data_IF_478681577286
#
_entry.id   IF_478681577286
#
_cell.length_a   1.000
_cell.length_b   1.000
_cell.length_c   1.000
_cell.angle_alpha   90.00
_cell.angle_beta   90.00
_cell.angle_gamma   90.00
#
_symmetry.space_group_name_H-M   'P 1'
#
loop_
_entity.id
_entity.type
_entity.pdbx_description
1 polymer ?
#
# COMPACT_ATOMS: atom_id res chain seq x y z
N UNK A 1 3.29 19.59 -12.13
CA UNK A 1 4.68 18.92 -11.48
C UNK A 1 5.85 19.11 -11.91
N UNK A 2 7.02 19.50 -11.14
CA UNK A 2 8.09 19.80 -12.01
C UNK A 2 8.93 18.50 -11.64
N UNK A 3 10.41 18.26 -12.19
CA UNK A 3 10.75 17.07 -12.02
C UNK A 3 11.22 16.77 -10.59
N UNK A 4 11.74 18.25 -10.16
CA UNK A 4 11.76 18.41 -8.58
C UNK A 4 10.79 17.14 -7.33
N UNK A 5 9.61 17.66 -7.82
CA UNK A 5 8.46 16.57 -7.20
C UNK A 5 8.25 15.69 -7.18
N UNK A 6 8.90 14.97 -8.45
CA UNK A 6 8.96 13.25 -8.89
C UNK A 6 9.90 13.03 -7.59
N UNK A 7 11.33 13.33 -7.28
CA UNK A 7 12.45 13.23 -6.75
C UNK A 7 11.78 13.11 -5.48
N UNK A 8 10.88 14.33 -4.62
CA UNK A 8 10.31 14.48 -3.44
C UNK A 8 9.50 13.56 -3.19
N UNK A 9 8.56 13.06 -4.12
CA UNK A 9 7.60 11.72 -4.24
C UNK A 9 8.12 10.51 -3.91
N UNK A 10 8.91 9.70 -4.80
CA UNK A 10 10.34 8.90 -4.60
C UNK A 10 10.79 8.78 -2.75
N UNK A 11 11.04 9.94 -2.80
CA UNK A 11 11.90 10.24 -1.30
C UNK A 11 10.51 9.87 -0.45
N UNK A 12 9.80 10.53 -0.16
CA UNK A 12 8.32 10.72 0.76
C UNK A 12 7.81 9.00 0.77
N UNK A 13 8.21 8.17 -0.50
CA UNK A 13 7.41 7.16 -1.03
C UNK A 13 8.47 6.23 -0.15
N UNK A 14 9.89 6.56 -0.08
CA UNK A 14 10.88 5.94 0.47
C UNK A 14 10.83 5.79 2.22
N UNK A 15 9.84 6.86 2.72
CA UNK A 15 9.63 6.60 4.33
C UNK A 15 8.80 5.34 4.55
N UNK A 16 7.77 4.92 3.61
CA UNK A 16 7.24 3.76 3.77
C UNK A 16 7.76 2.60 4.17
N UNK A 17 9.33 2.30 3.85
CA UNK A 17 10.08 1.52 4.35
C UNK A 17 9.95 1.27 5.92
N UNK A 18 9.72 2.17 6.53
CA UNK A 18 9.71 2.05 8.24
C UNK A 18 8.38 1.62 8.37
N UNK A 19 7.93 0.28 9.11
CA UNK A 19 7.19 -0.56 9.34
C UNK A 19 6.18 0.42 10.45
N UNK A 20 5.21 0.57 9.73
CA UNK A 20 4.07 1.76 10.37
C UNK A 20 3.84 2.63 9.83
N UNK A 21 4.92 3.41 8.49
CA UNK A 21 4.36 3.85 7.89
C UNK A 21 3.79 3.97 6.84
N UNK A 22 2.59 4.64 6.61
CA UNK A 22 1.83 4.38 5.35
C UNK A 22 2.43 4.83 4.32
N UNK A 23 2.82 4.36 3.27
CA UNK A 23 3.24 4.75 1.80
C UNK A 23 2.35 5.62 1.47
N UNK A 24 0.76 5.42 1.45
CA UNK A 24 -0.23 6.29 0.42
C UNK A 24 -0.34 7.71 1.30
N UNK A 25 -0.29 7.81 2.76
CA UNK A 25 -0.37 8.44 3.80
C UNK A 25 0.91 9.92 3.53
N UNK A 26 1.96 8.94 3.53
CA UNK A 26 3.19 10.01 2.92
C UNK A 26 3.07 10.43 1.97
N UNK A 27 2.70 10.17 0.69
CA UNK A 27 2.71 10.77 -0.72
C UNK A 27 1.71 11.67 -0.97
N UNK A 28 0.36 10.88 -0.19
CA UNK A 28 -0.37 12.31 0.02
C UNK A 28 -0.41 13.75 1.06
N UNK A 29 0.37 13.00 1.92
CA UNK A 29 0.80 14.57 2.80
C UNK A 29 1.56 15.39 1.80
N UNK A 30 2.32 14.45 1.38
CA UNK A 30 3.66 15.99 0.19
C UNK A 30 2.32 16.50 -0.76
N UNK A 31 1.62 16.02 -1.44
CA UNK A 31 0.69 16.42 -2.59
C UNK A 31 -0.10 17.41 -1.86
N UNK A 32 -0.59 17.36 -0.91
CA UNK A 32 -1.25 18.22 -0.26
C UNK A 32 -0.73 19.61 0.10
N UNK A 33 0.56 19.29 0.60
CA UNK A 33 1.70 20.39 0.77
C UNK A 33 2.16 21.19 -0.30
N UNK A 34 2.18 20.69 -1.27
CA UNK A 34 2.37 21.57 -2.67
C UNK A 34 1.01 21.67 -3.18
N UNK A 35 -0.26 21.95 -2.57
CA UNK A 35 -1.53 22.33 -3.36
C UNK A 35 -1.74 21.17 -4.19
N UNK A 36 -1.21 20.58 -4.60
CA UNK A 36 -1.99 19.15 -5.83
C UNK A 36 -3.29 18.99 -5.40
N UNK A 37 -3.89 18.95 -6.26
CA UNK A 37 -5.58 18.57 -6.16
C UNK A 37 -5.31 16.89 -5.27
N UNK A 38 -6.06 16.65 -4.37
CA UNK A 38 -6.25 15.14 -3.81
C UNK A 38 -6.18 13.64 -4.94
N UNK A 39 -7.32 14.24 -5.91
CA UNK A 39 -7.37 12.95 -6.55
C UNK A 39 -6.06 12.86 -7.86
N UNK A 40 -5.81 13.89 -8.22
CA UNK A 40 -4.52 13.94 -9.04
C UNK A 40 -2.89 13.49 -7.90
N UNK A 41 -3.12 13.79 -6.83
CA UNK A 41 -2.19 13.17 -5.41
C UNK A 41 -2.37 11.48 -6.14
N UNK A 42 -3.51 11.03 -5.38
CA UNK A 42 -3.87 9.46 -5.52
C UNK A 42 -3.64 8.61 -6.92
N UNK A 43 -3.65 9.42 -8.17
CA UNK A 43 -3.07 8.66 -9.14
C UNK A 43 -1.97 8.68 -9.30
N UNK A 44 -0.79 9.73 -8.82
CA UNK A 44 0.29 9.68 -9.15
C UNK A 44 1.25 8.51 -8.27
N UNK A 45 0.16 8.73 -6.65
CA UNK A 45 0.33 7.23 -6.09
C UNK A 45 0.33 6.03 -6.27
N UNK A 46 -0.49 5.65 -7.19
CA UNK A 46 -0.94 4.33 -7.54
C UNK A 46 0.23 4.21 -9.05
N UNK A 47 0.46 4.97 -9.20
CA UNK A 47 1.61 5.01 -10.64
C UNK A 47 3.13 4.35 -10.04
N UNK A 48 3.04 5.35 -8.58
CA UNK A 48 4.28 5.01 -8.40
C UNK A 48 4.36 3.60 -7.88
N UNK A 49 3.27 3.42 -7.48
CA UNK A 49 2.80 1.64 -6.87
C UNK A 49 3.34 0.49 -7.33
N UNK A 50 3.11 0.67 -8.99
CA UNK A 50 3.11 -0.21 -10.32
C UNK A 50 4.48 -0.79 -10.23
N UNK A 51 5.89 0.16 -10.33
CA UNK A 51 6.66 -0.30 -10.70
C UNK A 51 7.48 -0.87 -9.33
N UNK A 52 7.09 -1.14 -7.84
CA UNK A 52 7.27 -1.36 -6.52
C UNK A 52 7.00 -2.43 -6.49
N UNK A 53 5.45 -2.92 -6.83
CA UNK A 53 4.70 -4.42 -6.75
C UNK A 53 5.58 -5.14 -7.94
N UNK A 54 6.09 -4.61 -9.16
CA UNK A 54 6.41 -5.59 -10.31
C UNK A 54 7.95 -6.05 -9.62
N UNK A 55 8.84 -5.22 -9.12
CA UNK A 55 9.96 -5.55 -8.67
C UNK A 55 9.95 -6.10 -7.14
N UNK A 56 8.54 -6.58 -6.37
CA UNK A 56 8.31 -7.70 -5.24
C UNK A 56 8.53 -8.65 -6.04
N UNK A 57 7.09 -8.82 -6.74
CA UNK A 57 7.10 -10.23 -8.03
C UNK A 57 8.17 -10.81 -8.11
N UNK A 58 9.16 -9.51 -8.84
CA UNK A 58 10.18 -10.16 -10.12
C UNK A 58 11.36 -11.04 -8.26
N UNK A 59 11.50 -10.66 -7.31
CA UNK A 59 12.35 -11.09 -6.24
C UNK A 59 11.41 -12.23 -5.74
N UNK A 60 10.13 -12.60 -6.04
CA UNK A 60 9.07 -13.79 -5.20
C UNK A 60 9.65 -14.96 -6.50
N UNK A 61 9.29 -14.16 -8.04
CA UNK A 61 9.81 -15.10 -8.78
C UNK A 61 11.59 -15.57 -8.79
N UNK A 62 12.07 -15.23 -8.55
CA UNK A 62 13.80 -15.33 -8.41
C UNK A 62 13.54 -16.10 -7.30
N UNK A 63 13.19 -16.01 -6.31
CA UNK A 63 12.74 -16.92 -4.65
C UNK A 63 12.54 -18.48 -5.24
N UNK A 64 11.63 -18.27 -5.87
CA UNK A 64 10.69 -19.50 -6.52
C UNK A 64 11.94 -20.29 -7.12
N UNK A 65 12.62 -19.80 -7.91
CA UNK A 65 13.73 -20.83 -8.36
C UNK A 65 14.62 -21.30 -7.35
N UNK A 66 15.12 -20.46 -6.75
CA UNK A 66 16.05 -20.82 -5.74
C UNK A 66 15.36 -21.79 -4.28
N UNK A 67 13.99 -21.69 -4.46
CA UNK A 67 13.58 -23.05 -3.10
C UNK A 67 13.12 -24.14 -3.95
N UNK A 68 13.76 -25.57 -3.24
CA UNK A 68 13.75 -26.42 -4.04
C UNK A 68 12.20 -27.12 -4.42
N UNK A 69 12.53 -27.54 -5.64
CA UNK A 69 11.48 -27.93 -6.21
C UNK A 69 10.61 -28.79 -5.57
N UNK A 70 9.48 -28.98 -5.23
CA UNK A 70 8.64 -30.06 -4.26
C UNK A 70 8.05 -29.04 -3.25
N UNK A 71 8.40 -27.97 -3.19
CA UNK A 71 7.34 -26.79 -2.05
C UNK A 71 6.03 -26.92 -2.60
N UNK A 72 5.40 -26.92 -3.59
CA UNK A 72 4.50 -26.69 -4.60
C UNK A 72 3.62 -27.98 -4.40
N UNK A 73 2.76 -27.86 -3.89
CA UNK A 73 1.99 -29.11 -3.33
C UNK A 73 0.18 -28.54 -4.68
N UNK A 74 -0.19 -29.71 -5.15
CA UNK A 74 -1.86 -28.97 -5.89
C UNK A 74 -2.83 -28.09 -4.60
N UNK A 75 -2.76 -28.46 -3.50
CA UNK A 75 -3.33 -28.22 -2.75
C UNK A 75 -2.73 -26.24 -2.33
N UNK A 76 -1.18 -26.35 -2.10
CA UNK A 76 -0.62 -25.13 -2.18
C UNK A 76 -0.99 -24.26 -3.35
N UNK A 77 -0.86 -24.44 -4.77
CA UNK A 77 -1.41 -23.86 -5.88
C UNK A 77 -3.18 -23.15 -6.20
N UNK A 78 -3.90 -24.51 -5.42
CA UNK A 78 -5.26 -23.85 -5.04
C UNK A 78 -5.78 -22.55 -4.68
N UNK A 79 -4.25 -22.57 -2.38
CA UNK A 79 -4.36 -21.50 -2.11
C UNK A 79 -3.54 -20.12 -2.65
N UNK A 80 -2.42 -20.45 -3.44
CA UNK A 80 -2.19 -18.84 -3.90
C UNK A 80 -3.26 -18.72 -5.23
N UNK A 81 -4.46 -19.11 -6.15
CA UNK A 81 -5.22 -18.73 -6.73
C UNK A 81 -6.79 -18.21 -6.17
N UNK A 82 -7.08 -18.60 -5.37
CA UNK A 82 -7.79 -18.17 -3.92
C UNK A 82 -7.36 -17.09 -3.23
N UNK A 83 -6.26 -16.69 -2.97
CA UNK A 83 -5.71 -15.99 -2.44
C UNK A 83 -5.31 -14.77 -3.33
N UNK A 84 -4.83 -15.21 -4.33
CA UNK A 84 -5.02 -13.85 -5.80
C UNK A 84 -5.92 -13.40 -6.03
N UNK A 85 -7.39 -13.77 -6.09
CA UNK A 85 -8.68 -13.75 -6.73
C UNK A 85 -9.15 -12.59 -5.94
N UNK A 86 -9.02 -12.97 -4.05
CA UNK A 86 -9.23 -12.59 -3.23
C UNK A 86 -8.58 -11.15 -2.86
N UNK A 87 -7.38 -11.02 -3.26
CA UNK A 87 -6.22 -9.87 -3.22
C UNK A 87 -6.33 -8.99 -4.48
N UNK A 88 -7.08 -9.47 -5.92
CA UNK A 88 -7.44 -8.82 -6.15
C UNK A 88 -8.86 -7.96 -6.03
N UNK A 89 -10.03 -8.54 -5.77
CA UNK A 89 -11.40 -7.81 -5.55
C UNK A 89 -11.29 -7.10 -4.01
N UNK A 90 -9.98 -7.47 -3.01
CA UNK A 90 -9.65 -6.34 -1.59
C UNK A 90 -8.76 -5.21 -2.43
N UNK A 91 -8.37 -5.01 -3.04
CA UNK A 91 -7.30 -4.26 -3.67
C UNK A 91 -8.17 -3.12 -4.73
N UNK A 92 -9.06 -4.18 -5.48
CA UNK A 92 -10.57 -2.71 -6.32
C UNK A 92 -11.11 -2.46 -5.36
N UNK A 93 -11.76 -2.71 -4.16
CA UNK A 93 -12.35 -2.30 -3.55
C UNK A 93 -11.69 -1.25 -2.76
N UNK A 94 -10.49 -1.66 -2.07
CA UNK A 94 -9.49 -0.58 -1.26
C UNK A 94 -9.28 0.81 -2.12
N UNK A 95 -8.81 0.19 -3.75
CA UNK A 95 -9.05 1.94 -4.25
C UNK A 95 -9.95 2.33 -4.61
N UNK A 96 -11.14 1.85 -4.95
CA UNK A 96 -12.20 2.80 -5.02
C UNK A 96 -12.82 3.55 -3.81
N UNK A 97 -12.38 2.99 -2.50
CA UNK A 97 -12.73 3.52 -1.57
C UNK A 97 -11.79 4.54 -1.16
N UNK A 98 -10.51 4.55 -1.24
CA UNK A 98 -9.46 5.36 -1.15
C UNK A 98 -10.29 6.70 -2.52
N UNK A 99 -10.10 6.43 -3.30
CA UNK A 99 -10.93 7.43 -4.16
C UNK A 99 -11.85 8.18 -3.79
N UNK A 100 -13.14 7.26 -3.16
CA UNK A 100 -14.20 7.99 -3.00
C UNK A 100 -13.69 9.06 -2.25
N UNK A 101 -13.20 8.75 -1.05
CA UNK A 101 -12.46 9.37 0.30
C UNK A 101 -11.80 10.48 0.04
N UNK A 102 -11.09 10.61 -1.08
CA UNK A 102 -9.99 10.95 -1.31
C UNK A 102 -10.71 12.61 -1.84
N UNK A 103 -12.28 12.54 -2.85
CA UNK A 103 -12.75 13.56 -3.63
C UNK A 103 -14.18 14.31 -2.41
N UNK A 104 -14.12 13.23 -1.43
CA UNK A 104 -15.84 13.91 -1.11
C UNK A 104 -15.39 14.00 0.55
N UNK A 105 -14.78 13.08 0.72
CA UNK A 105 -14.94 13.58 2.66
C UNK A 105 -13.16 13.71 3.23
N UNK A 106 -12.42 13.54 2.48
CA UNK A 106 -11.12 13.29 3.48
C UNK A 106 -10.41 12.43 4.07
N UNK A 107 -9.15 12.65 4.37
CA UNK A 107 -8.43 11.60 5.42
C UNK A 107 -8.30 11.72 6.75
N UNK A 108 -9.38 12.54 6.94
CA UNK A 108 -9.51 12.64 8.65
C UNK A 108 -10.08 11.48 9.76
N UNK A 109 -11.07 10.90 8.54
CA UNK A 109 -11.84 9.43 9.26
C UNK A 109 -10.83 8.74 9.31
N UNK A 110 -9.74 8.34 8.41
CA UNK A 110 -8.95 7.30 8.58
C UNK A 110 -7.78 7.71 9.84
N UNK A 111 -7.18 8.87 9.97
CA UNK A 111 -7.12 9.37 11.13
C UNK A 111 -7.74 8.84 12.75
N UNK A 112 -8.82 9.07 12.98
CA UNK A 112 -9.70 8.48 14.39
C UNK A 112 -9.27 6.51 13.96
N UNK A 113 -9.11 5.85 12.79
CA UNK A 113 -9.61 4.42 12.72
C UNK A 113 -8.20 4.34 13.16
N UNK A 114 -6.74 4.96 12.52
CA UNK A 114 -5.75 4.59 12.44
C UNK A 114 -5.26 4.79 14.52
N UNK A 115 -5.97 5.65 14.55
CA UNK A 115 -5.59 5.87 16.45
C UNK A 115 -6.22 4.96 16.90
N UNK A 116 -7.84 4.27 16.75
CA UNK A 116 -8.72 3.28 17.78
C UNK A 116 -7.60 1.70 17.09
N UNK A 117 -6.82 1.59 15.83
CA UNK A 117 -6.50 0.17 15.81
C UNK A 117 -5.01 0.63 16.50
N UNK A 118 -4.79 1.47 17.05
CA UNK A 118 -3.17 1.81 17.82
C UNK A 118 -3.02 1.26 18.94
N UNK A 119 -4.56 2.11 19.71
CA UNK A 119 -4.89 1.87 20.94
C UNK A 119 -5.04 0.29 21.27
N UNK A 120 -5.72 -0.06 20.24
CA UNK A 120 -6.04 -1.26 20.19
C UNK A 120 -4.90 -2.40 19.85
N UNK A 121 -4.50 -1.77 19.30
CA UNK A 121 -3.35 -3.14 19.68
C UNK A 121 -1.98 -2.93 20.63
N UNK A 122 -2.17 -1.70 21.25
CA UNK A 122 -1.09 -1.59 22.13
C UNK A 122 -1.99 -2.04 23.42
N UNK A 123 -3.12 -1.99 23.82
CA UNK A 123 -3.93 -2.95 25.05
C UNK A 123 -3.41 -4.33 24.57
N UNK A 124 -3.67 -4.64 23.27
CA UNK A 124 -3.84 -6.54 23.01
C UNK A 124 -1.96 -6.72 23.69
N UNK A 125 -1.17 -5.99 23.84
CA UNK A 125 0.33 -6.16 23.65
C UNK A 125 0.74 -6.06 25.08
N UNK A 126 -0.13 -5.42 26.20
CA UNK A 126 -0.18 -5.56 27.37
C UNK A 126 -0.61 -6.68 28.32
N UNK A 127 -1.33 -7.21 27.72
CA UNK A 127 -2.40 -7.70 28.25
C UNK A 127 -1.36 -9.99 27.92
N UNK A 128 -1.06 -9.73 26.51
CA UNK A 128 -0.44 -10.94 26.20
C UNK A 128 1.46 -10.47 26.89
#
# INVERSE_FOLDING_TARGET
>A
MSGWDSIALGLFGALSAFPGISRSATMNFYTSMRGVDRGHGLNWFLLLCVPAILLLVLIDIINLFVLPFGAVTFIGFLGYLVSAIAAFIGGHLGVSLMRYLSVHKGYAGFAYYSWGAAMFAFVLYLIV
#
